data_IF_570519475731
#
_entry.id   IF_570519475731
#
_cell.length_a   1.000
_cell.length_b   1.000
_cell.length_c   1.000
_cell.angle_alpha   90.00
_cell.angle_beta   90.00
_cell.angle_gamma   90.00
#
_symmetry.space_group_name_H-M   'P 1'
#
loop_
_entity.id
_entity.type
_entity.pdbx_description
1 polymer ?
#
# COMPACT_ATOMS: atom_id res chain seq x y z
N UNK A 1 21.55 -37.97 43.80
CA UNK A 1 21.05 -38.25 42.25
C UNK A 1 19.74 -38.02 42.39
N UNK A 2 19.18 -36.75 42.39
CA UNK A 2 17.65 -37.04 41.57
C UNK A 2 17.28 -36.01 40.09
N UNK A 3 17.15 -36.80 39.66
CA UNK A 3 16.49 -36.10 38.16
C UNK A 3 15.19 -35.68 38.65
N UNK A 4 15.10 -34.39 37.99
CA UNK A 4 13.52 -34.18 38.29
C UNK A 4 13.66 -32.94 36.66
N UNK A 5 12.64 -33.89 35.76
CA UNK A 5 12.27 -33.06 34.48
C UNK A 5 12.44 -31.25 34.73
N UNK A 6 13.12 -30.64 34.13
CA UNK A 6 13.25 -29.80 33.64
C UNK A 6 11.75 -29.50 32.06
N UNK A 7 10.86 -29.30 32.52
CA UNK A 7 9.49 -28.84 31.61
C UNK A 7 10.28 -27.66 31.05
N UNK A 8 10.67 -27.74 29.83
CA UNK A 8 10.77 -26.72 28.48
C UNK A 8 8.94 -27.03 28.05
N UNK A 9 8.45 -25.47 28.74
CA UNK A 9 7.36 -25.32 27.91
C UNK A 9 8.14 -24.80 26.86
N UNK A 10 7.38 -25.30 25.42
CA UNK A 10 7.30 -25.47 23.99
C UNK A 10 6.15 -24.12 24.05
N UNK A 11 6.69 -22.33 24.61
CA UNK A 11 6.09 -21.74 23.79
C UNK A 11 5.92 -22.08 22.17
N UNK A 12 5.14 -22.57 21.71
CA UNK A 12 4.55 -22.75 20.29
C UNK A 12 4.08 -21.11 20.20
N UNK A 13 4.69 -20.38 19.91
CA UNK A 13 4.42 -19.37 19.20
C UNK A 13 3.78 -18.98 18.00
N UNK A 14 3.03 -19.42 17.57
CA UNK A 14 2.33 -19.08 16.06
C UNK A 14 2.98 -17.81 16.06
N UNK A 15 3.80 -17.51 15.14
CA UNK A 15 4.03 -16.60 14.41
C UNK A 15 2.92 -16.33 13.36
N UNK A 16 1.88 -15.39 13.10
CA UNK A 16 1.39 -14.78 12.15
C UNK A 16 2.40 -14.32 10.87
N UNK A 17 2.37 -15.20 9.87
CA UNK A 17 2.95 -15.07 8.47
C UNK A 17 2.29 -14.98 7.60
N UNK A 18 1.74 -13.90 6.78
CA UNK A 18 0.88 -14.09 5.84
C UNK A 18 2.13 -13.48 4.50
N UNK A 19 1.71 -13.86 3.71
CA UNK A 19 2.13 -13.52 2.04
C UNK A 19 1.38 -13.14 1.16
N UNK A 20 0.77 -11.88 0.96
CA UNK A 20 0.01 -10.81 -0.28
C UNK A 20 0.76 -10.89 -1.44
N UNK A 21 0.64 -11.53 -2.45
CA UNK A 21 0.65 -11.44 -3.72
C UNK A 21 -0.29 -10.39 -5.07
N UNK A 22 0.04 -9.29 -5.33
CA UNK A 22 -1.17 -8.59 -5.85
C UNK A 22 -1.08 -8.95 -7.53
N UNK A 23 -1.79 -9.26 -8.07
CA UNK A 23 -1.99 -8.61 -9.56
C UNK A 23 -1.20 -7.48 -9.68
N UNK A 24 -1.62 -6.69 -11.35
CA UNK A 24 -1.11 -5.50 -11.42
C UNK A 24 -2.17 -4.86 -10.94
N UNK A 25 -2.30 -3.52 -10.45
CA UNK A 25 -3.76 -2.74 -10.00
C UNK A 25 -4.18 -2.30 -10.92
N UNK A 26 -5.55 -2.39 -11.33
CA UNK A 26 -6.79 -1.89 -12.37
C UNK A 26 -7.93 -1.45 -11.93
N UNK A 27 -8.77 -0.77 -12.73
CA UNK A 27 -9.82 -0.36 -12.26
C UNK A 27 -10.65 -1.09 -12.53
N UNK A 28 -10.77 -2.75 -12.92
CA UNK A 28 -11.97 -3.75 -12.81
C UNK A 28 -10.54 -5.09 -12.71
N UNK A 29 -11.00 -6.06 -12.53
CA UNK A 29 -10.98 -7.65 -11.96
C UNK A 29 -9.08 -7.55 -11.58
N UNK A 30 -8.51 -6.84 -10.77
CA UNK A 30 -7.73 -6.91 -9.81
C UNK A 30 -7.82 -7.66 -8.85
N UNK A 31 -6.77 -8.35 -8.48
CA UNK A 31 -6.89 -9.36 -7.00
C UNK A 31 -5.76 -9.32 -6.42
N UNK A 32 -6.17 -9.86 -5.00
CA UNK A 32 -4.84 -10.41 -4.44
C UNK A 32 -4.99 -11.86 -3.89
N UNK A 33 -4.11 -12.67 -3.82
CA UNK A 33 -3.76 -13.67 -3.82
C UNK A 33 -3.55 -13.63 -2.16
N UNK A 34 -4.00 -13.93 -1.04
CA UNK A 34 -3.53 -13.89 0.09
C UNK A 34 -3.35 -15.15 1.23
N UNK A 35 -2.06 -15.77 1.20
CA UNK A 35 -1.45 -16.99 1.80
C UNK A 35 -1.27 -16.71 3.38
N UNK A 36 -2.60 -17.32 4.50
CA UNK A 36 -2.18 -17.18 6.09
C UNK A 36 -1.10 -18.91 5.97
N UNK A 37 0.40 -18.81 6.11
CA UNK A 37 1.41 -19.68 6.28
C UNK A 37 0.82 -20.85 7.47
N UNK A 38 0.20 -19.98 8.13
CA UNK A 38 -0.12 -20.43 9.78
C UNK A 38 -0.93 -21.37 10.07
N UNK A 39 -1.90 -21.23 8.81
CA UNK A 39 -3.00 -21.87 8.59
C UNK A 39 -3.13 -22.99 7.33
N UNK A 40 -1.66 -22.57 6.57
CA UNK A 40 -1.55 -23.33 5.16
C UNK A 40 -3.16 -22.86 4.37
N UNK A 41 -3.89 -21.85 4.95
CA UNK A 41 -5.38 -21.34 3.94
C UNK A 41 -4.35 -20.09 2.79
N UNK A 42 -4.97 -19.92 1.63
CA UNK A 42 -5.07 -19.22 0.66
C UNK A 42 -6.51 -19.01 0.43
N UNK A 43 -6.66 -17.75 -0.10
CA UNK A 43 -7.62 -17.10 -0.63
C UNK A 43 -7.60 -15.93 -1.45
N UNK A 44 -8.18 -15.36 -2.88
CA UNK A 44 -8.91 -14.53 -3.43
C UNK A 44 -9.11 -13.47 -3.52
N UNK A 45 -8.86 -12.49 -3.12
CA UNK A 45 -9.84 -11.32 -2.89
C UNK A 45 -9.83 -10.21 -3.98
N UNK A 46 -11.23 -10.03 -4.28
CA UNK A 46 -11.19 -8.73 -5.21
C UNK A 46 -10.40 -7.70 -5.13
N UNK A 47 -9.44 -7.06 -6.19
CA UNK A 47 -9.21 -5.34 -5.65
C UNK A 47 -9.17 -4.72 -6.82
N UNK A 48 -10.03 -3.23 -7.06
CA UNK A 48 -10.36 -2.44 -7.68
C UNK A 48 -9.76 -1.36 -7.39
N UNK A 49 -9.26 -0.19 -8.36
CA UNK A 49 -9.31 1.09 -7.91
C UNK A 49 -10.08 2.05 -8.87
N UNK A 50 -10.91 2.74 -8.19
CA UNK A 50 -11.65 3.46 -9.14
C UNK A 50 -10.97 4.79 -8.61
N UNK A 51 -10.19 5.28 -10.21
CA UNK A 51 -9.86 6.43 -10.80
C UNK A 51 -10.12 7.19 -11.69
N UNK A 52 -11.48 7.05 -12.51
CA UNK A 52 -11.95 8.19 -13.79
C UNK A 52 -12.08 9.00 -13.03
N UNK A 53 -12.25 9.80 -11.76
CA UNK A 53 -12.12 10.99 -11.77
C UNK A 53 -11.00 11.98 -11.88
N UNK A 54 -10.00 11.20 -11.54
CA UNK A 54 -8.61 11.78 -12.18
C UNK A 54 -8.17 12.60 -13.43
N UNK A 55 -8.92 11.38 -14.47
CA UNK A 55 -8.66 11.80 -15.95
C UNK A 55 -9.43 12.83 -16.19
N UNK A 56 -10.62 13.80 -15.22
CA UNK A 56 -11.56 15.01 -15.96
C UNK A 56 -10.40 16.27 -14.75
N UNK A 57 -9.38 15.89 -13.89
CA UNK A 57 -8.87 16.91 -13.08
C UNK A 57 -7.29 17.09 -13.47
N UNK A 58 -6.44 15.81 -14.00
CA UNK A 58 -4.97 15.68 -14.14
C UNK A 58 -5.00 16.21 -15.80
N UNK A 59 -4.64 17.73 -15.98
CA UNK A 59 -4.90 18.12 -17.21
C UNK A 59 -3.05 18.27 -17.61
N UNK A 60 -2.51 17.19 -16.87
CA UNK A 60 -1.40 16.40 -17.62
C UNK A 60 -0.81 15.18 -17.70
N UNK A 61 -0.01 14.41 -18.33
CA UNK A 61 0.37 13.02 -18.04
C UNK A 61 0.38 12.61 -16.99
N UNK A 62 -0.23 11.38 -16.83
CA UNK A 62 -0.72 10.78 -15.03
C UNK A 62 0.53 10.45 -15.15
N UNK A 63 1.79 10.91 -14.00
CA UNK A 63 3.11 10.44 -14.09
C UNK A 63 3.01 9.00 -13.13
N UNK A 64 3.92 7.64 -13.54
CA UNK A 64 3.88 6.72 -13.45
C UNK A 64 4.10 6.29 -12.27
N UNK A 65 5.37 7.55 -11.86
CA UNK A 65 6.03 7.03 -10.19
C UNK A 65 4.53 7.26 -9.22
N UNK A 66 3.62 8.40 -9.72
CA UNK A 66 2.36 8.77 -9.15
C UNK A 66 1.41 7.49 -9.06
N UNK A 67 1.44 6.74 -10.29
CA UNK A 67 0.66 5.47 -10.21
C UNK A 67 1.31 4.63 -9.48
N UNK A 68 2.58 4.17 -9.53
CA UNK A 68 2.91 3.31 -8.24
C UNK A 68 3.14 3.69 -7.13
N UNK A 69 2.57 4.44 -6.09
CA UNK A 69 2.26 5.02 -5.36
C UNK A 69 1.06 4.95 -4.34
N UNK A 70 0.38 4.85 -5.74
CA UNK A 70 -1.26 4.61 -5.54
C UNK A 70 -1.16 3.06 -5.11
N UNK A 71 -0.79 2.26 -5.92
CA UNK A 71 -0.84 0.86 -6.37
C UNK A 71 0.13 0.24 -4.71
N UNK A 72 1.42 0.77 -4.50
CA UNK A 72 1.48 0.62 -3.13
C UNK A 72 0.83 1.07 -1.77
N UNK A 73 0.24 2.37 -1.94
CA UNK A 73 -0.95 2.90 -0.93
C UNK A 73 -1.61 1.52 -0.66
N UNK A 74 -2.62 1.36 -2.20
CA UNK A 74 -3.67 0.20 -1.83
C UNK A 74 -3.06 -1.07 -1.25
N UNK A 75 -2.00 -1.23 -1.94
CA UNK A 75 -1.31 -3.30 -0.88
C UNK A 75 -0.89 -2.60 -0.14
N UNK A 76 -0.85 -1.60 0.39
CA UNK A 76 -0.81 -1.17 2.21
C UNK A 76 -1.95 -1.60 2.95
N UNK A 77 -2.89 -0.92 2.35
CA UNK A 77 -4.38 -1.21 3.27
C UNK A 77 -5.12 -2.15 2.99
N UNK A 78 -5.17 -2.58 1.80
CA UNK A 78 -5.57 -3.96 1.48
C UNK A 78 -4.72 -5.44 2.58
N UNK A 79 -3.41 -4.66 2.63
CA UNK A 79 -2.49 -6.19 3.07
C UNK A 79 -2.94 -6.08 5.09
N UNK A 80 -2.76 -4.76 5.52
CA UNK A 80 -3.39 -4.34 7.27
C UNK A 80 -4.60 -4.53 7.02
N UNK A 81 -5.98 -4.82 6.76
CA UNK A 81 -7.14 -5.25 6.40
C UNK A 81 -7.14 -7.12 6.31
N UNK A 82 -6.23 -7.34 5.60
CA UNK A 82 -6.46 -8.59 5.94
C UNK A 82 -5.51 -9.54 6.86
N UNK A 83 -4.24 -9.27 7.22
CA UNK A 83 -3.46 -9.71 8.20
C UNK A 83 -4.60 -9.30 9.55
N UNK A 84 -4.75 -10.78 9.59
CA UNK A 84 -5.48 -10.49 11.03
C UNK A 84 -4.74 -10.11 12.28
N UNK A 85 -4.48 -9.21 12.70
CA UNK A 85 -4.16 -9.02 14.13
C UNK A 85 -5.13 -9.51 15.58
N UNK A 86 -4.14 -10.54 16.00
CA UNK A 86 -4.57 -11.41 17.18
C UNK A 86 -3.58 -10.47 18.12
N UNK A 87 -4.68 -9.97 19.10
CA UNK A 87 -4.15 -8.83 20.52
C UNK A 87 -3.07 -10.00 21.39
N UNK A 88 -3.03 -11.06 21.38
CA UNK A 88 -2.64 -11.87 22.00
C UNK A 88 -1.54 -12.67 21.41
N UNK A 89 -1.16 -12.55 20.03
CA UNK A 89 -0.15 -12.95 19.09
C UNK A 89 1.13 -11.82 19.22
N UNK A 90 2.48 -12.52 19.12
CA UNK A 90 3.48 -12.05 18.26
C UNK A 90 3.32 -11.41 16.92
N UNK A 91 3.95 -10.12 16.60
CA UNK A 91 4.77 -9.76 16.05
C UNK A 91 4.23 -9.81 14.50
N UNK A 92 2.57 -9.62 14.11
CA UNK A 92 2.72 -10.65 12.54
C UNK A 92 3.46 -9.94 11.47
N UNK A 93 4.34 -11.24 10.86
CA UNK A 93 5.21 -10.66 9.66
C UNK A 93 3.97 -10.61 8.33
N UNK A 94 4.10 -9.75 7.57
CA UNK A 94 3.45 -9.81 6.61
C UNK A 94 4.23 -8.94 5.14
N UNK A 95 4.22 -9.89 4.25
CA UNK A 95 5.43 -9.69 2.81
C UNK A 95 4.08 -9.25 1.68
N UNK A 96 4.65 -8.31 1.31
CA UNK A 96 4.25 -7.71 0.13
C UNK A 96 4.50 -8.19 -1.08
N UNK A 97 4.18 -8.65 -2.22
CA UNK A 97 4.65 -9.07 -3.61
C UNK A 97 3.61 -7.83 -4.84
N UNK A 98 4.25 -7.20 -4.82
CA UNK A 98 3.51 -5.76 -5.83
C UNK A 98 4.25 -5.55 -6.80
N UNK A 99 3.31 -6.01 -8.29
CA UNK A 99 4.06 -5.39 -9.34
C UNK A 99 3.95 -3.59 -9.51
N UNK A 100 4.78 -3.06 -9.96
CA UNK A 100 4.83 -1.63 -10.39
C UNK A 100 6.03 -1.35 -11.54
N UNK A 101 5.31 0.00 -11.91
CA UNK A 101 6.49 0.27 -13.16
C UNK A 101 7.59 0.47 -12.99
N UNK A 102 7.99 1.07 -11.62
CA UNK A 102 9.64 1.63 -11.70
C UNK A 102 9.94 0.89 -10.17
N UNK A 103 10.03 -0.42 -10.13
CA UNK A 103 10.42 -1.14 -9.08
C UNK A 103 11.82 -0.53 -8.72
N UNK A 104 12.83 -0.60 -9.59
CA UNK A 104 13.86 0.66 -9.51
C UNK A 104 14.36 1.23 -8.35
N UNK A 105 12.84 2.04 -8.57
CA UNK A 105 12.73 3.30 -7.77
C UNK A 105 12.62 2.64 -6.05
N UNK A 106 11.54 2.20 -5.87
CA UNK A 106 11.16 1.37 -4.92
C UNK A 106 12.11 0.08 -4.03
N UNK A 107 12.18 -0.45 -5.20
CA UNK A 107 14.02 -1.24 -4.37
C UNK A 107 14.94 -0.66 -4.23
N UNK A 108 14.79 0.34 -3.89
CA UNK A 108 15.98 1.07 -3.52
C UNK A 108 15.82 0.25 -1.70
N UNK A 109 17.55 0.48 -0.59
CA UNK A 109 17.17 -0.15 0.31
C UNK A 109 16.97 0.82 1.01
N UNK A 110 17.22 2.58 1.27
CA UNK A 110 17.12 3.15 1.65
C UNK A 110 15.52 3.35 1.49
N UNK A 111 15.05 3.18 0.77
CA UNK A 111 13.48 3.21 0.76
C UNK A 111 12.28 2.28 1.45
N UNK A 112 12.69 0.88 1.09
CA UNK A 112 12.64 -0.23 1.80
C UNK A 112 12.45 -0.19 3.30
N UNK A 113 13.61 0.16 3.59
CA UNK A 113 14.09 0.11 5.13
C UNK A 113 13.06 1.46 5.80
N UNK A 114 13.39 2.62 4.89
CA UNK A 114 11.84 3.43 5.46
C UNK A 114 10.92 2.98 5.75
N UNK A 115 10.11 2.07 4.90
CA UNK A 115 8.76 2.28 4.64
C UNK A 115 8.96 0.84 5.69
N UNK A 116 9.40 0.01 5.92
CA UNK A 116 9.25 -1.12 6.56
C UNK A 116 9.30 -1.24 7.93
N UNK A 117 10.23 0.23 8.28
CA UNK A 117 10.44 0.91 9.96
C UNK A 117 8.85 1.62 9.69
N UNK A 118 8.64 2.81 8.99
CA UNK A 118 7.42 3.35 9.26
C UNK A 118 5.87 2.48 9.67
N UNK A 119 5.75 1.65 9.03
CA UNK A 119 4.58 0.61 8.98
C UNK A 119 4.89 -0.39 10.15
N UNK A 120 5.73 -0.75 10.46
CA UNK A 120 6.40 -1.78 11.59
C UNK A 120 6.08 -0.91 12.75
N UNK A 121 6.18 0.35 12.78
CA UNK A 121 6.00 1.14 14.19
C UNK A 121 4.40 1.45 13.76
N UNK A 122 3.95 1.79 12.88
CA UNK A 122 2.61 2.03 13.06
C UNK A 122 1.60 0.90 12.93
N UNK A 123 1.75 -0.30 12.62
CA UNK A 123 1.01 -1.43 12.58
C UNK A 123 1.22 -2.32 13.69
N UNK A 124 2.55 -2.30 14.42
CA UNK A 124 3.06 -3.12 15.53
C UNK A 124 3.54 -4.69 14.57
N UNK A 125 3.55 -4.75 13.14
CA UNK A 125 3.92 -5.78 12.32
C UNK A 125 4.78 -6.02 11.62
N UNK A 126 6.00 -6.81 11.33
CA UNK A 126 7.10 -6.80 10.50
C UNK A 126 6.63 -7.02 9.08
N UNK A 127 6.84 -5.46 8.30
CA UNK A 127 6.49 -5.87 6.62
C UNK A 127 7.92 -5.85 6.20
N UNK A 128 7.70 -6.67 4.58
CA UNK A 128 8.63 -6.96 4.00
C UNK A 128 7.94 -6.87 2.03
N UNK A 129 8.74 -6.00 1.71
CA UNK A 129 8.46 -5.84 -0.08
C UNK A 129 9.07 -6.08 -0.66
N UNK A 130 8.37 -6.77 -1.86
CA UNK A 130 8.80 -7.64 -3.13
C UNK A 130 8.49 -6.92 -3.96
N UNK A 131 9.39 -5.48 -4.83
CA UNK A 131 8.47 -5.03 -5.78
C UNK A 131 8.86 -5.32 -7.52
N UNK A 132 7.95 -5.75 -8.11
CA UNK A 132 8.24 -6.95 -9.60
C UNK A 132 7.78 -5.71 -10.44
N UNK A 133 8.60 -5.87 -11.68
CA UNK A 133 8.77 -4.81 -12.57
C UNK A 133 6.84 -5.47 -13.26
N UNK A 134 6.15 -4.42 -13.46
CA UNK A 134 4.87 -4.56 -14.15
C UNK A 134 5.18 -5.08 -15.39
N UNK A 135 4.38 -6.23 -16.41
CA UNK A 135 4.31 -6.44 -17.11
C UNK A 135 3.46 -6.18 -18.39
N UNK A 136 2.16 -5.60 -17.83
CA UNK A 136 0.88 -5.57 -17.95
C UNK A 136 0.76 -3.86 -18.62
N UNK A 137 -0.24 -3.62 -19.52
CA UNK A 137 -0.70 -1.97 -19.79
C UNK A 137 -1.25 -1.35 -18.39
N UNK A 138 -0.72 -0.13 -18.27
CA UNK A 138 -0.94 0.86 -17.66
C UNK A 138 -2.46 1.16 -17.10
N UNK A 139 -3.11 1.83 -15.91
CA UNK A 139 -4.27 1.54 -15.80
C UNK A 139 -5.15 2.90 -16.88
N UNK A 140 -6.17 3.01 -17.48
CA UNK A 140 -6.83 4.02 -18.22
C UNK A 140 -6.06 5.21 -18.22
N UNK A 141 -5.97 5.76 -17.01
CA UNK A 141 -5.34 7.23 -16.83
C UNK A 141 -4.30 7.62 -17.19
N UNK A 142 -3.65 6.37 -17.41
CA UNK A 142 -2.24 5.88 -17.95
C UNK A 142 -2.47 6.09 -19.65
N UNK A 143 -3.35 5.72 -19.96
CA UNK A 143 -3.51 4.88 -21.46
C UNK A 143 -4.01 6.10 -22.48
N UNK A 144 -4.74 7.14 -21.46
CA UNK A 144 -5.15 8.64 -22.45
C UNK A 144 -4.52 9.33 -23.01
N UNK A 145 -3.69 9.01 -24.25
CA UNK A 145 -2.91 9.96 -24.84
C UNK A 145 -3.46 11.26 -25.26
N UNK A 146 -3.03 12.15 -24.87
CA UNK A 146 -3.68 13.92 -25.16
C UNK A 146 -2.26 14.57 -25.85
N UNK A 147 -2.92 15.12 -26.78
CA UNK A 147 -2.50 15.67 -27.72
C UNK A 147 -1.25 17.25 -28.10
N UNK A 148 -1.07 17.73 -26.05
CA UNK A 148 -0.66 18.63 -25.91
C UNK A 148 0.89 18.22 -24.91
N UNK A 149 2.10 18.68 -25.61
CA UNK A 149 3.09 19.06 -24.85
C UNK A 149 3.08 19.44 -23.67
N UNK A 150 3.45 18.87 -22.39
CA UNK A 150 3.04 19.73 -21.49
C UNK A 150 4.71 19.92 -20.53
N UNK A 151 4.81 20.39 -20.12
CA UNK A 151 5.79 21.02 -19.10
C UNK A 151 5.81 20.25 -17.60
N UNK A 152 6.77 19.09 -17.23
CA UNK A 152 6.98 18.54 -16.16
C UNK A 152 6.26 19.47 -14.84
N UNK A 153 5.54 19.41 -14.80
CA UNK A 153 5.23 20.34 -12.93
C UNK A 153 5.35 19.44 -12.48
N UNK A 154 6.11 19.76 -11.33
CA UNK A 154 6.67 18.95 -9.62
C UNK A 154 5.42 18.73 -8.85
N UNK A 155 4.90 17.32 -8.47
CA UNK A 155 3.62 17.26 -7.91
C UNK A 155 3.65 16.35 -6.60
N UNK A 156 4.05 16.99 -5.39
CA UNK A 156 3.88 15.88 -4.02
C UNK A 156 2.10 15.38 -3.93
N UNK A 157 2.83 13.97 -3.36
CA UNK A 157 1.82 13.13 -3.48
C UNK A 157 1.89 12.52 -1.72
N UNK A 158 0.32 13.00 -1.43
CA UNK A 158 0.12 12.66 0.11
C UNK A 158 -1.14 11.72 0.36
N UNK A 159 -0.82 11.06 1.10
CA UNK A 159 -1.38 9.71 1.27
C UNK A 159 -2.36 10.43 2.66
N UNK A 160 -4.39 10.28 2.46
CA UNK A 160 -5.10 10.86 2.90
C UNK A 160 -6.29 9.50 3.38
N UNK A 161 -5.72 9.96 4.54
CA UNK A 161 -6.98 8.62 5.35
C UNK A 161 -8.23 8.90 5.65
N UNK A 162 -8.63 10.59 6.16
CA UNK A 162 -9.40 11.25 6.00
C UNK A 162 -9.18 11.36 7.77
N UNK A 163 -8.40 11.23 8.28
CA UNK A 163 -8.13 11.48 10.17
C UNK A 163 -7.32 13.25 10.20
N UNK A 164 -7.37 13.26 11.59
CA UNK A 164 -7.05 14.39 12.16
C UNK A 164 -5.51 14.39 11.40
N UNK A 165 -4.38 13.35 11.89
CA UNK A 165 -3.39 12.69 11.58
C UNK A 165 -2.97 13.77 10.34
N UNK A 166 -3.58 13.05 8.99
CA UNK A 166 -3.45 13.18 7.82
C UNK A 166 -3.23 14.48 7.25
N UNK A 167 -4.78 15.40 8.08
CA UNK A 167 -4.50 16.71 8.07
C UNK A 167 -3.83 17.43 8.04
N UNK A 168 -3.48 16.84 9.95
CA UNK A 168 -2.12 17.58 10.57
C UNK A 168 -0.89 17.52 9.84
N UNK A 169 -0.61 16.37 9.08
CA UNK A 169 1.00 16.08 8.14
C UNK A 169 0.63 17.29 7.18
N UNK A 170 -0.50 17.00 6.35
CA UNK A 170 -1.24 18.25 4.81
C UNK A 170 -0.36 19.20 5.08
N UNK A 171 -1.13 19.72 5.86
CA UNK A 171 -1.22 21.36 6.52
C UNK A 171 0.59 21.67 7.35
N UNK A 172 0.97 21.28 7.85
CA UNK A 172 2.70 21.22 8.24
C UNK A 172 3.49 21.17 6.71
N UNK A 173 3.57 20.76 5.88
CA UNK A 173 4.04 20.16 4.20
C UNK A 173 3.49 21.30 3.63
N UNK A 174 1.86 21.75 3.51
CA UNK A 174 1.43 23.18 2.79
C UNK A 174 2.17 24.57 3.51
N UNK A 175 2.63 24.77 4.91
CA UNK A 175 3.44 25.48 5.54
C UNK A 175 4.62 25.49 5.28
N UNK A 176 5.36 23.97 4.76
CA UNK A 176 7.00 24.43 4.58
C UNK A 176 7.01 24.23 3.07
N UNK A 177 6.05 24.14 2.46
CA UNK A 177 6.21 23.92 0.65
C UNK A 177 5.25 24.90 0.05
N UNK A 178 5.26 25.89 -0.35
CA UNK A 178 3.79 26.62 -1.27
C UNK A 178 4.21 26.56 -2.76
N UNK A 179 5.17 26.18 -3.46
CA UNK A 179 5.41 26.22 -4.57
C UNK A 179 5.06 24.84 -5.51
N UNK A 180 4.14 23.65 -5.43
CA UNK A 180 4.18 22.36 -5.55
C UNK A 180 2.61 22.36 -5.13
N UNK A 181 1.84 21.76 -6.64
CA UNK A 181 0.36 21.06 -6.28
C UNK A 181 0.25 19.95 -5.57
N UNK A 182 -0.43 19.91 -4.63
CA UNK A 182 -0.69 18.90 -3.84
C UNK A 182 -1.81 17.25 -4.60
N UNK A 183 -1.41 16.10 -4.79
CA UNK A 183 -2.58 15.08 -5.16
C UNK A 183 -2.25 14.69 -3.54
N UNK A 184 -4.14 14.27 -3.03
CA UNK A 184 -4.33 13.36 -1.93
C UNK A 184 -5.08 11.62 -2.95
N UNK A 185 -4.12 11.28 -1.98
CA UNK A 185 -4.77 9.81 -2.15
C UNK A 185 -5.63 9.21 -0.65
N UNK A 186 -7.14 8.76 -1.13
CA UNK A 186 -7.88 8.45 0.16
C UNK A 186 -7.89 6.22 -0.64
N UNK A 187 -8.19 5.78 0.22
CA UNK A 187 -8.37 4.50 0.44
C UNK A 187 -9.94 4.27 1.21
N UNK A 188 -11.26 4.07 0.34
CA UNK A 188 -12.58 3.87 1.17
C UNK A 188 -13.04 2.48 0.87
N UNK A 189 -13.82 1.85 1.77
CA UNK A 189 -14.64 0.58 1.85
C UNK A 189 -15.60 0.64 1.23
N UNK A 190 -16.36 1.81 0.90
CA UNK A 190 -18.00 2.05 0.70
C UNK A 190 -17.99 3.26 -0.20
N UNK A 191 -19.21 3.39 -1.23
CA UNK A 191 -19.21 4.63 -1.46
C UNK A 191 -19.61 5.53 -0.73
N UNK A 192 -20.80 5.39 0.75
CA UNK A 192 -20.91 6.71 1.65
C UNK A 192 -19.38 7.18 2.35
N UNK A 193 -18.45 6.86 2.24
CA UNK A 193 -17.16 7.19 2.48
C UNK A 193 -16.75 8.78 2.10
N UNK A 194 -16.95 8.83 0.19
CA UNK A 194 -16.62 9.36 -0.39
C UNK A 194 -17.31 10.84 -0.36
N UNK A 195 -19.01 10.45 -0.03
CA UNK A 195 -20.17 11.32 0.53
C UNK A 195 -19.69 12.24 1.44
N UNK A 196 -18.66 11.82 2.55
CA UNK A 196 -18.40 12.58 3.83
C UNK A 196 -16.81 13.52 3.38
N UNK A 197 -16.26 13.65 2.79
CA UNK A 197 -15.52 14.09 2.58
C UNK A 197 -15.68 15.72 1.56
N UNK A 198 -16.32 15.95 1.13
CA UNK A 198 -16.84 17.11 1.36
C UNK A 198 -16.85 18.07 2.09
#
# INVERSE_FOLDING_TARGET
>A
MHCGLDIMKKHHTHDSDYTLRFSPVLNSNGFVRFIDHSRNKESIIGLTVDDKEFGCRVQQEFPSVVADLIDLAVAIHASDRLAVQHLHQEQSRIRVMLPVRHPELLNTGSFQAKLENLLGWATGSRWAFDFQKRTALGRIVEQEERIFPNDSQECEVALWSGGLDALAGLYTRLQTSHAAPFMLFGTGSNDNVYARQE
#
